data_IF_899265019293
#
_entry.id   IF_899265019293
#
_cell.length_a   1.000
_cell.length_b   1.000
_cell.length_c   1.000
_cell.angle_alpha   90.00
_cell.angle_beta   90.00
_cell.angle_gamma   90.00
#
_symmetry.space_group_name_H-M   'P 1'
#
loop_
_entity.id
_entity.type
_entity.pdbx_description
1 polymer ?
#
# COMPACT_ATOMS: atom_id res chain seq x y z
N UNK A 1 -11.03 1.56 19.27
CA UNK A 1 -9.68 0.88 19.02
C UNK A 1 -9.72 -0.46 18.61
N UNK A 2 -10.63 -1.52 19.78
CA UNK A 2 -10.53 -2.84 19.51
C UNK A 2 -11.13 -3.40 17.76
N UNK A 3 -12.19 -2.70 17.61
CA UNK A 3 -12.30 -2.91 15.70
C UNK A 3 -11.33 -2.98 14.88
N UNK A 4 -10.06 -1.95 14.76
CA UNK A 4 -9.72 -1.32 14.16
C UNK A 4 -8.33 -2.43 13.88
N UNK A 5 -8.05 -2.69 15.27
CA UNK A 5 -6.88 -3.97 15.70
C UNK A 5 -7.78 -5.11 14.90
N UNK A 6 -8.52 -5.57 14.73
CA UNK A 6 -8.95 -6.88 14.27
C UNK A 6 -9.06 -6.96 12.85
N UNK A 7 -9.62 -5.78 11.83
CA UNK A 7 -9.75 -5.42 10.96
C UNK A 7 -8.52 -5.47 10.03
N UNK A 8 -7.93 -4.53 10.80
CA UNK A 8 -5.85 -4.87 10.20
C UNK A 8 -5.40 -6.60 10.64
N UNK A 9 -5.91 -7.06 11.46
CA UNK A 9 -5.60 -8.23 11.47
C UNK A 9 -5.96 -9.41 10.66
N UNK A 10 -7.22 -9.42 10.24
CA UNK A 10 -8.07 -10.35 9.66
C UNK A 10 -7.81 -9.84 8.38
N UNK A 11 -7.25 -8.58 7.91
CA UNK A 11 -6.76 -8.20 6.65
C UNK A 11 -5.53 -8.86 6.44
N UNK A 12 -4.53 -8.62 7.03
CA UNK A 12 -3.36 -9.08 7.11
C UNK A 12 -3.20 -10.46 7.04
N UNK A 13 -4.35 -11.16 7.57
CA UNK A 13 -4.22 -12.66 7.80
C UNK A 13 -4.52 -13.19 6.57
N UNK A 14 -5.66 -12.65 5.48
CA UNK A 14 -5.91 -12.68 4.42
C UNK A 14 -5.34 -12.34 3.36
N UNK A 15 -4.00 -11.17 3.68
CA UNK A 15 -2.81 -10.67 2.52
C UNK A 15 -1.80 -12.12 2.91
N UNK A 16 -1.55 -12.55 4.08
CA UNK A 16 -0.56 -13.61 4.00
C UNK A 16 -0.87 -15.49 3.54
N UNK A 17 -2.33 -15.28 4.06
CA UNK A 17 -2.88 -16.59 3.13
C UNK A 17 -2.60 -16.68 1.91
N UNK A 18 -3.01 -15.30 1.12
CA UNK A 18 -3.02 -15.32 -0.54
C UNK A 18 -1.83 -14.91 -1.23
N UNK A 19 -1.01 -14.60 -0.18
CA UNK A 19 0.72 -14.56 -0.67
C UNK A 19 1.06 -15.91 -0.11
N UNK A 20 0.93 -16.62 0.17
CA UNK A 20 1.24 -18.43 0.72
C UNK A 20 0.76 -19.03 -0.52
N UNK A 21 0.04 -18.73 -1.12
CA UNK A 21 -0.39 -19.57 -2.72
C UNK A 21 1.08 -19.51 -3.15
N UNK A 22 2.10 -18.35 -3.47
CA UNK A 22 3.07 -18.42 -4.32
C UNK A 22 4.44 -18.80 -3.59
N UNK A 23 4.38 -18.79 -2.39
CA UNK A 23 5.64 -19.28 -1.83
C UNK A 23 6.38 -20.85 -2.35
N UNK A 24 5.48 -21.93 -2.49
CA UNK A 24 6.11 -23.04 -3.30
C UNK A 24 7.01 -22.25 -4.58
N UNK A 25 6.62 -22.23 -5.26
CA UNK A 25 6.67 -21.54 -6.03
C UNK A 25 8.03 -20.54 -6.28
N UNK A 26 8.46 -19.29 -5.25
CA UNK A 26 9.47 -18.69 -4.93
C UNK A 26 10.37 -19.74 -4.24
N UNK A 27 10.09 -20.77 -3.33
CA UNK A 27 11.14 -21.45 -3.17
C UNK A 27 11.67 -22.39 -4.09
N UNK A 28 10.85 -22.76 -5.09
CA UNK A 28 11.66 -23.86 -6.52
C UNK A 28 11.91 -22.77 -7.25
N UNK A 29 11.78 -21.64 -7.43
CA UNK A 29 12.73 -21.02 -8.58
C UNK A 29 13.80 -19.99 -7.65
N UNK A 30 13.98 -20.17 -6.26
CA UNK A 30 14.98 -19.80 -5.26
C UNK A 30 16.04 -21.32 -5.69
N UNK A 31 15.58 -22.33 -5.50
CA UNK A 31 16.23 -23.68 -5.65
C UNK A 31 16.77 -23.79 -7.13
N UNK A 32 16.01 -23.40 -7.92
CA UNK A 32 17.02 -23.14 -9.26
C UNK A 32 17.68 -22.66 -9.20
N UNK A 33 17.59 -21.39 -8.99
CA UNK A 33 18.92 -20.32 -9.36
C UNK A 33 19.75 -20.42 -8.88
N UNK A 34 19.63 -21.13 -7.38
CA UNK A 34 20.92 -22.35 -6.08
C UNK A 34 21.94 -23.51 -7.20
N UNK A 35 20.79 -24.22 -7.96
CA UNK A 35 21.76 -24.99 -8.99
C UNK A 35 22.39 -24.51 -9.91
N UNK A 36 22.13 -22.87 -10.72
CA UNK A 36 22.57 -22.53 -11.35
C UNK A 36 23.96 -21.85 -10.98
N UNK A 37 23.97 -21.29 -10.32
CA UNK A 37 24.94 -20.62 -9.47
C UNK A 37 25.96 -21.74 -9.32
N UNK A 38 25.64 -23.02 -8.35
CA UNK A 38 26.43 -23.89 -7.76
C UNK A 38 27.23 -24.43 -9.05
N UNK A 39 26.16 -24.35 -10.22
CA UNK A 39 27.03 -25.18 -11.38
C UNK A 39 27.76 -24.27 -12.06
N UNK A 40 27.48 -22.96 -12.09
CA UNK A 40 28.79 -22.10 -12.50
C UNK A 40 29.68 -22.40 -11.84
N UNK A 41 29.76 -22.07 -10.36
CA UNK A 41 30.72 -22.17 -9.49
C UNK A 41 31.50 -22.91 -9.74
N UNK A 42 30.85 -24.42 -9.55
CA UNK A 42 31.94 -25.92 -9.92
C UNK A 42 32.65 -25.56 -11.13
N UNK A 43 32.37 -25.23 -12.17
CA UNK A 43 32.78 -25.00 -13.57
C UNK A 43 34.07 -24.51 -13.61
N UNK A 44 34.07 -23.36 -12.82
CA UNK A 44 34.72 -22.11 -12.56
C UNK A 44 36.29 -22.96 -11.76
N UNK A 45 35.75 -23.39 -10.09
CA UNK A 45 36.65 -24.20 -9.87
C UNK A 45 37.77 -25.50 -10.53
N UNK A 46 36.86 -26.08 -11.27
CA UNK A 46 37.46 -27.44 -11.72
C UNK A 46 38.32 -26.89 -12.86
N UNK A 47 37.74 -25.93 -13.86
CA UNK A 47 38.53 -25.28 -14.66
C UNK A 47 40.74 -24.25 -13.98
N UNK A 48 40.29 -24.34 -12.73
CA UNK A 48 41.33 -23.76 -12.17
C UNK A 48 42.42 -24.92 -12.25
N UNK A 49 42.00 -25.82 -12.09
CA UNK A 49 42.80 -27.44 -11.57
C UNK A 49 43.17 -28.32 -12.62
N UNK A 50 41.87 -28.44 -13.91
CA UNK A 50 42.35 -29.11 -14.49
C UNK A 50 42.04 -28.68 -16.04
N UNK A 51 42.24 -28.52 -17.10
CA UNK A 51 42.61 -28.04 -18.61
C UNK A 51 41.42 -28.46 -19.02
N UNK A 52 40.30 -27.72 -19.43
CA UNK A 52 39.06 -28.49 -20.67
C UNK A 52 39.34 -28.84 -21.99
N UNK A 53 40.62 -28.75 -22.26
CA UNK A 53 40.98 -29.43 -23.38
C UNK A 53 40.92 -31.50 -23.91
N UNK A 54 41.45 -31.41 -22.50
CA UNK A 54 41.16 -33.15 -22.14
C UNK A 54 39.75 -33.42 -21.68
N UNK A 55 38.85 -32.66 -21.37
CA UNK A 55 37.78 -32.76 -20.83
C UNK A 55 36.25 -32.16 -21.87
N UNK A 56 36.64 -31.76 -22.85
CA UNK A 56 36.15 -31.02 -23.62
C UNK A 56 34.79 -31.19 -23.76
N UNK A 57 34.57 -32.69 -24.05
CA UNK A 57 32.98 -33.24 -24.28
C UNK A 57 32.10 -33.04 -22.61
N UNK A 58 32.84 -33.37 -21.25
CA UNK A 58 32.12 -33.17 -19.97
C UNK A 58 32.16 -31.54 -19.79
N UNK A 59 32.84 -30.56 -20.60
CA UNK A 59 32.29 -29.09 -20.70
C UNK A 59 30.97 -29.33 -21.32
N UNK A 60 30.53 -29.29 -22.20
CA UNK A 60 29.82 -29.59 -23.78
C UNK A 60 28.58 -29.65 -22.82
N UNK A 61 28.51 -31.26 -22.47
CA UNK A 61 27.38 -31.54 -21.79
C UNK A 61 26.81 -31.05 -20.75
N UNK A 62 27.83 -30.51 -19.96
CA UNK A 62 27.26 -29.09 -18.81
C UNK A 62 26.88 -27.98 -19.13
N UNK A 63 27.54 -27.65 -20.04
CA UNK A 63 26.91 -26.07 -20.94
C UNK A 63 25.25 -26.49 -21.11
N UNK A 64 25.45 -27.46 -22.17
CA UNK A 64 23.94 -27.90 -22.26
C UNK A 64 22.78 -27.68 -21.43
N UNK A 65 23.15 -28.57 -20.23
CA UNK A 65 22.42 -28.93 -18.88
C UNK A 65 22.40 -27.48 -18.11
N UNK A 66 23.48 -26.63 -18.36
CA UNK A 66 23.09 -25.10 -17.66
C UNK A 66 22.03 -24.25 -18.76
N UNK A 67 22.20 -24.69 -19.99
CA UNK A 67 21.23 -23.85 -20.76
C UNK A 67 20.08 -24.52 -20.81
N UNK A 68 19.95 -25.79 -20.58
CA UNK A 68 18.57 -26.22 -20.01
C UNK A 68 17.36 -25.40 -18.78
N UNK A 69 18.66 -25.66 -17.87
CA UNK A 69 18.26 -25.35 -16.50
C UNK A 69 17.86 -23.36 -16.25
N UNK A 70 18.67 -22.58 -17.63
CA UNK A 70 18.48 -21.50 -17.19
C UNK A 70 16.77 -21.22 -18.39
N UNK A 71 17.03 -21.97 -19.11
CA UNK A 71 15.43 -22.02 -19.87
C UNK A 71 14.27 -22.47 -19.13
N UNK A 72 14.33 -23.43 -18.35
CA UNK A 72 13.49 -24.36 -17.63
C UNK A 72 13.31 -22.80 -16.00
N UNK A 73 14.11 -22.05 -15.54
CA UNK A 73 14.30 -20.74 -14.60
C UNK A 73 13.57 -19.81 -15.15
N UNK A 74 13.95 -19.83 -16.70
CA UNK A 74 12.80 -18.53 -17.01
C UNK A 74 11.11 -18.76 -17.27
N UNK A 75 11.01 -20.17 -18.12
CA UNK A 75 9.55 -20.71 -18.05
C UNK A 75 8.82 -20.09 -16.02
N UNK A 76 9.28 -20.59 -15.43
CA UNK A 76 9.06 -20.72 -14.09
C UNK A 76 8.57 -19.43 -13.71
N UNK A 77 9.85 -18.45 -14.26
CA UNK A 77 9.65 -17.26 -13.56
C UNK A 77 8.85 -16.47 -14.46
N UNK A 78 8.11 -16.57 -15.98
CA UNK A 78 7.19 -16.59 -16.90
C UNK A 78 6.18 -16.80 -15.97
N UNK A 79 5.79 -17.70 -15.59
CA UNK A 79 4.48 -18.61 -14.53
C UNK A 79 4.33 -17.75 -13.20
N UNK A 80 5.32 -17.22 -12.77
CA UNK A 80 5.55 -16.75 -11.31
C UNK A 80 4.84 -15.14 -11.71
N UNK A 81 5.23 -14.70 -12.58
CA UNK A 81 5.47 -13.30 -13.10
C UNK A 81 3.49 -13.03 -13.73
N UNK A 82 2.82 -14.13 -14.52
CA UNK A 82 1.61 -13.93 -14.76
C UNK A 82 1.00 -14.67 -13.30
N UNK A 83 0.95 -15.47 -12.43
CA UNK A 83 0.65 -15.64 -11.24
C UNK A 83 0.37 -14.57 -10.31
N UNK A 84 1.45 -13.99 -10.33
CA UNK A 84 1.14 -12.49 -9.24
C UNK A 84 0.53 -11.63 -10.25
N UNK A 85 0.90 -11.10 -11.25
CA UNK A 85 -0.16 -10.24 -11.85
C UNK A 85 -1.83 -10.40 -12.02
N UNK A 86 -2.43 -11.57 -11.84
CA UNK A 86 -3.52 -11.91 -11.80
C UNK A 86 -3.67 -11.98 -10.20
N UNK A 87 -2.84 -12.35 -9.34
CA UNK A 87 -3.86 -11.83 -7.92
C UNK A 87 -3.55 -10.27 -7.68
N UNK A 88 -2.15 -9.31 -8.35
CA UNK A 88 -2.81 -8.16 -8.47
C UNK A 88 -4.04 -7.50 -8.50
N UNK A 89 -4.16 -8.51 -9.82
CA UNK A 89 -6.20 -8.04 -10.65
C UNK A 89 -6.86 -8.04 -9.63
N UNK A 90 -6.63 -9.03 -9.09
CA UNK A 90 -7.99 -9.55 -8.45
C UNK A 90 -7.79 -8.87 -7.26
N UNK A 91 -7.16 -8.35 -6.55
CA UNK A 91 -6.48 -7.47 -5.46
C UNK A 91 -6.75 -5.86 -5.86
N UNK A 92 -6.93 -5.63 -6.69
CA UNK A 92 -7.37 -4.22 -7.32
C UNK A 92 -8.63 -4.25 -7.56
N UNK A 93 -9.19 -5.25 -8.06
CA UNK A 93 -10.88 -5.39 -8.28
C UNK A 93 -11.84 -6.02 -6.88
N UNK A 94 -10.82 -6.39 -5.54
CA UNK A 94 -11.66 -6.65 -4.14
C UNK A 94 -11.45 -4.94 -3.84
N UNK A 95 -10.93 -3.81 -4.57
CA UNK A 95 -11.10 -2.43 -4.32
C UNK A 95 -10.09 -2.08 -3.00
N UNK A 96 -9.29 -3.20 -2.38
CA UNK A 96 -8.44 -2.48 -1.13
C UNK A 96 -6.93 -1.52 -1.96
N UNK A 97 -6.55 -1.74 -2.83
CA UNK A 97 -5.65 -1.32 -3.36
C UNK A 97 -5.91 0.25 -3.87
N UNK A 98 -6.88 0.60 -4.60
CA UNK A 98 -7.68 1.65 -4.79
C UNK A 98 -8.20 2.35 -3.85
N UNK A 99 -8.79 1.84 -2.97
CA UNK A 99 -9.23 2.68 -1.87
C UNK A 99 -7.86 3.07 -0.76
N UNK A 100 -6.87 2.80 -0.85
CA UNK A 100 -5.67 3.09 -0.31
C UNK A 100 -4.93 4.39 -1.23
N UNK A 101 -4.75 4.12 -2.10
CA UNK A 101 -4.49 5.30 -2.94
C UNK A 101 -5.58 6.66 -3.16
N UNK A 102 -6.72 6.26 -3.36
CA UNK A 102 -7.81 7.00 -2.69
C UNK A 102 -7.77 7.87 -1.65
N UNK A 103 -7.72 6.94 -0.71
CA UNK A 103 -8.06 7.54 0.78
C UNK A 103 -5.91 8.67 1.25
N UNK A 104 -4.95 7.91 0.33
CA UNK A 104 -3.85 8.83 0.36
C UNK A 104 -3.77 10.24 -0.48
N UNK A 105 -4.27 10.36 -1.14
CA UNK A 105 -4.67 11.29 -2.21
C UNK A 105 -5.42 12.09 -1.59
N UNK A 106 -6.53 11.91 -0.98
CA UNK A 106 -7.67 13.14 -0.41
C UNK A 106 -7.14 13.44 0.56
N UNK A 107 -6.40 12.44 1.84
CA UNK A 107 -5.92 12.92 2.64
C UNK A 107 -4.76 14.48 2.22
N UNK A 108 -3.89 13.66 1.71
CA UNK A 108 -2.95 14.96 1.39
C UNK A 108 -3.63 16.02 0.91
N UNK A 109 -5.14 16.24 -0.03
CA UNK A 109 -5.94 17.36 -0.41
C UNK A 109 -6.85 18.29 0.39
N UNK A 110 -6.93 17.82 1.74
CA UNK A 110 -7.64 17.48 2.89
C UNK A 110 -6.53 18.89 3.54
N UNK A 111 -4.96 18.08 3.88
CA UNK A 111 -4.26 19.17 4.73
C UNK A 111 -3.59 20.23 3.94
N UNK A 112 -3.62 19.99 2.54
CA UNK A 112 -3.31 21.27 1.69
C UNK A 112 -4.83 22.34 1.81
N UNK A 113 -6.08 22.02 1.81
CA UNK A 113 -7.13 23.20 1.80
C UNK A 113 -6.74 23.11 3.72
N UNK A 114 -7.21 22.43 4.58
CA UNK A 114 -6.38 23.53 6.15
C UNK A 114 -5.61 24.40 6.37
N UNK A 115 -4.09 23.72 5.20
CA UNK A 115 -3.31 24.95 5.57
C UNK A 115 -3.28 25.91 4.54
N UNK A 116 -3.95 26.00 3.60
CA UNK A 116 -4.10 27.24 2.51
C UNK A 116 -4.43 28.41 2.80
N UNK A 117 -4.62 28.64 4.16
CA UNK A 117 -5.44 30.09 4.63
C UNK A 117 -4.73 30.33 6.43
N UNK A 118 -3.63 30.19 6.86
CA UNK A 118 -3.01 30.04 8.27
C UNK A 118 -1.74 31.24 7.79
N UNK A 119 -2.16 32.29 7.80
CA UNK A 119 -0.94 33.88 7.22
C UNK A 119 -1.15 34.79 7.82
N UNK A 120 -2.21 34.65 9.39
CA UNK A 120 -2.15 35.56 10.12
C UNK A 120 -2.24 35.42 11.41
N UNK A 121 -1.34 34.43 12.18
CA UNK A 121 -1.29 33.97 13.50
C UNK A 121 -0.15 33.53 13.91
N UNK A 122 0.15 33.81 15.13
CA UNK A 122 1.61 34.01 16.27
C UNK A 122 2.52 32.29 15.65
N UNK A 123 3.72 32.16 16.29
CA UNK A 123 4.65 31.54 15.25
C UNK A 123 4.64 30.40 16.06
N UNK A 124 3.73 30.00 17.76
CA UNK A 124 3.72 29.10 18.35
C UNK A 124 1.92 28.35 17.85
N UNK A 125 1.55 28.94 18.04
CA UNK A 125 0.03 28.58 17.57
C UNK A 125 -0.03 27.85 16.17
N UNK A 126 0.78 28.40 15.26
CA UNK A 126 1.17 28.11 13.73
C UNK A 126 1.45 26.88 14.16
N UNK A 127 2.50 26.32 14.72
CA UNK A 127 3.21 25.32 14.95
C UNK A 127 2.10 24.16 15.37
N UNK A 128 1.26 24.46 16.51
CA UNK A 128 0.31 23.19 16.96
C UNK A 128 -0.54 22.98 16.17
N UNK A 129 -1.16 24.27 15.41
CA UNK A 129 -2.09 24.08 14.03
C UNK A 129 -1.72 23.06 12.80
N UNK A 130 -0.39 22.98 12.53
CA UNK A 130 -0.12 22.65 11.36
C UNK A 130 0.27 21.12 12.27
N UNK A 131 0.67 20.75 13.38
CA UNK A 131 0.96 19.59 13.68
C UNK A 131 -1.11 18.39 13.97
N UNK A 132 -1.88 19.10 14.26
CA UNK A 132 -2.98 19.08 13.88
C UNK A 132 -3.56 18.54 12.75
N UNK A 133 -3.24 19.36 11.65
CA UNK A 133 -3.63 19.09 10.33
C UNK A 133 -2.66 18.38 10.08
N UNK A 134 -1.25 17.91 10.44
CA UNK A 134 -0.84 16.21 9.92
C UNK A 134 -1.33 15.37 10.51
N UNK A 135 -1.99 15.64 12.25
CA UNK A 135 -2.16 14.50 12.43
C UNK A 135 -4.50 13.82 12.04
N UNK A 136 -4.83 15.15 10.90
CA UNK A 136 -5.85 14.75 10.19
C UNK A 136 -5.65 12.97 9.84
N UNK A 137 -6.97 12.46 10.00
CA UNK A 137 -7.53 10.77 9.23
C UNK A 137 -8.38 11.03 8.17
N UNK A 138 -8.11 10.70 7.17
CA UNK A 138 -9.22 10.53 6.55
C UNK A 138 -9.65 8.68 6.04
N UNK A 139 -10.59 8.32 6.00
CA UNK A 139 -10.65 6.99 5.36
C UNK A 139 -11.50 6.76 4.22
N UNK A 140 -11.68 6.42 2.95
CA UNK A 140 -12.22 6.29 1.89
C UNK A 140 -12.72 4.65 1.75
N UNK A 141 -13.79 4.03 1.70
CA UNK A 141 -14.28 2.51 1.20
C UNK A 141 -15.49 2.67 0.58
N UNK A 142 -15.60 1.46 -0.11
CA UNK A 142 -16.71 1.54 -0.38
C UNK A 142 -18.32 1.62 -0.27
N UNK A 143 -17.98 1.42 1.30
CA UNK A 143 -19.11 1.92 2.14
C UNK A 143 -19.50 3.33 2.57
N UNK A 144 -18.12 3.47 3.03
CA UNK A 144 -18.17 5.48 3.78
C UNK A 144 -16.84 5.83 3.41
N UNK A 145 -17.19 7.07 3.72
CA UNK A 145 -16.38 8.23 3.94
C UNK A 145 -16.18 8.79 5.05
N UNK A 146 -14.78 8.89 5.82
CA UNK A 146 -14.39 9.28 7.31
C UNK A 146 -13.44 10.02 7.32
N UNK A 147 -14.13 11.34 8.32
CA UNK A 147 -12.17 12.36 7.95
C UNK A 147 -12.38 12.50 9.66
N UNK A 148 -11.44 12.47 10.14
CA UNK A 148 -11.81 12.54 11.40
C UNK A 148 -10.38 13.76 11.75
N UNK A 149 -10.91 14.94 12.36
CA UNK A 149 -9.65 15.99 12.42
C UNK A 149 -9.77 16.07 14.14
N UNK A 150 -8.19 15.75 14.98
CA UNK A 150 -8.59 15.76 16.26
C UNK A 150 -8.32 17.23 16.77
N UNK A 151 -9.21 16.99 17.94
CA UNK A 151 -9.16 18.01 18.87
C UNK A 151 -7.92 19.01 18.70
N UNK A 152 -8.14 20.35 19.66
CA UNK A 152 -6.85 21.02 20.13
C UNK A 152 -7.25 21.14 21.81
N UNK A 153 -5.82 21.17 22.25
CA UNK A 153 -6.14 21.52 23.47
C UNK A 153 -6.08 23.01 23.55
N UNK A 154 -5.41 24.15 23.01
CA UNK A 154 -5.50 24.98 22.39
C UNK A 154 -6.86 25.48 21.87
N UNK A 155 -7.78 26.63 22.72
CA UNK A 155 -8.88 26.94 22.64
C UNK A 155 -8.80 27.44 21.22
N UNK A 156 -7.65 28.67 21.06
CA UNK A 156 -7.44 29.62 19.71
C UNK A 156 -7.23 28.28 18.56
N UNK A 157 -6.67 27.72 18.57
CA UNK A 157 -6.76 26.59 17.49
C UNK A 157 -7.84 25.88 17.28
N UNK A 158 -8.72 25.23 18.43
CA UNK A 158 -10.14 24.53 18.27
C UNK A 158 -11.28 26.04 17.29
N UNK A 159 -10.78 26.86 17.64
CA UNK A 159 -12.04 28.38 16.76
C UNK A 159 -11.68 28.22 15.51
N UNK A 160 -9.99 28.13 15.15
CA UNK A 160 -9.77 28.56 14.17
C UNK A 160 -10.29 26.54 13.02
N UNK A 161 -9.45 25.64 13.99
CA UNK A 161 -10.29 24.24 13.29
C UNK A 161 -11.83 24.50 12.99
N UNK A 162 -12.75 25.01 14.19
CA UNK A 162 -14.20 25.00 13.89
C UNK A 162 -14.73 25.76 12.44
N UNK A 163 -13.53 26.80 12.31
CA UNK A 163 -14.25 27.93 10.88
C UNK A 163 -13.59 27.26 9.93
N UNK A 164 -13.01 26.03 9.90
CA UNK A 164 -12.08 25.93 8.98
C UNK A 164 -13.25 24.73 8.28
N UNK A 165 -14.06 24.15 9.23
CA UNK A 165 -14.68 22.55 8.80
C UNK A 165 -16.21 22.94 7.86
N UNK A 166 -16.81 23.82 7.85
CA UNK A 166 -17.73 24.26 6.99
C UNK A 166 -17.19 23.81 5.80
N UNK A 167 -16.07 24.81 5.73
CA UNK A 167 -15.26 24.91 3.84
C UNK A 167 -14.73 23.10 3.56
N UNK A 168 -14.46 22.69 4.79
CA UNK A 168 -14.07 21.32 4.34
C UNK A 168 -14.93 20.23 3.96
N UNK A 169 -16.41 20.35 4.68
CA UNK A 169 -17.26 19.70 4.46
C UNK A 169 -17.96 19.73 3.45
N UNK A 170 -18.34 21.04 2.65
CA UNK A 170 -18.63 21.59 1.36
C UNK A 170 -17.87 21.32 0.40
N UNK A 171 -16.55 21.56 0.84
CA UNK A 171 -15.60 20.77 0.00
C UNK A 171 -16.01 19.11 -0.55
N UNK A 172 -16.18 18.21 0.72
CA UNK A 172 -15.82 16.92 0.58
C UNK A 172 -17.63 16.45 -0.21
N UNK A 173 -18.28 16.98 0.12
CA UNK A 173 -20.08 17.06 -0.16
C UNK A 173 -20.15 17.35 -1.92
N UNK A 174 -19.50 18.51 -1.98
CA UNK A 174 -19.70 18.69 -3.66
C UNK A 174 -18.92 17.79 -4.46
N UNK A 175 -17.91 17.23 -3.85
CA UNK A 175 -16.84 16.18 -4.60
C UNK A 175 -17.75 14.77 -4.71
N UNK A 176 -18.07 14.09 -3.54
CA UNK A 176 -18.37 12.70 -3.55
C UNK A 176 -20.16 12.76 -3.53
N UNK A 177 -20.59 14.25 -3.35
CA UNK A 177 -22.60 13.96 -3.50
C UNK A 177 -23.14 12.43 -4.30
N UNK A 178 -22.41 12.71 -5.56
CA UNK A 178 -23.32 11.28 -5.80
C UNK A 178 -22.83 9.81 -5.56
N UNK A 179 -21.50 9.96 -4.83
CA UNK A 179 -21.42 8.72 -4.34
C UNK A 179 -22.19 8.34 -2.89
N UNK A 180 -21.71 9.31 -1.91
CA UNK A 180 -22.01 9.36 -0.84
C UNK A 180 -23.39 10.58 -0.22
N UNK A 181 -24.13 10.09 0.76
CA UNK A 181 -24.86 11.09 1.43
C UNK A 181 -23.86 11.39 3.06
N UNK A 182 -23.66 12.20 3.18
CA UNK A 182 -23.13 13.24 3.94
C UNK A 182 -24.03 13.30 5.53
N UNK A 183 -23.48 12.93 6.58
CA UNK A 183 -24.40 13.24 8.06
C UNK A 183 -24.43 14.74 8.72
N UNK A 184 -25.54 15.23 9.13
CA UNK A 184 -25.04 15.83 9.71
C UNK A 184 -23.66 16.22 10.70
N UNK A 185 -23.63 17.19 11.11
CA UNK A 185 -22.36 17.82 11.56
C UNK A 185 -22.47 17.37 13.31
N UNK A 186 -21.68 16.25 13.48
CA UNK A 186 -21.88 15.82 14.92
C UNK A 186 -21.26 16.42 15.99
N UNK A 187 -21.78 17.29 17.30
CA UNK A 187 -21.87 18.24 17.75
C UNK A 187 -21.08 17.37 19.21
N UNK A 188 -21.27 16.04 18.92
CA UNK A 188 -21.53 15.51 20.33
C UNK A 188 -19.97 14.71 20.34
N UNK A 189 -19.11 14.89 19.26
CA UNK A 189 -17.68 13.91 19.53
C UNK A 189 -16.62 14.71 19.83
N UNK A 190 -15.64 14.95 20.86
CA UNK A 190 -14.69 15.55 21.36
C UNK A 190 -13.53 15.85 20.07
N UNK A 191 -14.03 14.89 19.24
CA UNK A 191 -12.75 15.47 17.25
C UNK A 191 -13.95 15.81 17.03
N UNK A 192 -13.43 16.53 15.73
CA UNK A 192 -14.67 16.91 14.21
C UNK A 192 -14.79 15.85 13.69
N UNK A 193 -15.17 15.36 13.55
CA UNK A 193 -16.30 14.13 12.75
C UNK A 193 -16.07 14.84 11.59
N UNK A 194 -15.88 14.20 10.25
CA UNK A 194 -16.92 14.37 9.02
C UNK A 194 -17.20 13.04 8.64
N UNK A 195 -18.70 12.34 8.13
CA UNK A 195 -19.46 11.76 8.03
C UNK A 195 -19.82 11.27 6.65
N UNK A 196 -19.67 10.49 5.87
CA UNK A 196 -20.87 10.24 4.17
C UNK A 196 -20.87 8.89 4.52
N UNK A 197 -22.20 8.03 4.00
CA UNK A 197 -22.28 6.86 3.89
C UNK A 197 -22.88 6.91 2.54
N UNK A 198 -22.61 5.87 1.88
CA UNK A 198 -22.74 5.09 0.43
C UNK A 198 -24.06 5.59 0.50
N UNK A 199 -24.69 5.97 -0.83
CA UNK A 199 -26.08 6.15 -1.42
C UNK A 199 -26.42 4.71 -2.17
N UNK A 200 -27.37 3.31 -1.04
CA UNK A 200 -27.57 2.45 -1.63
C UNK A 200 -28.75 3.06 -2.87
N UNK A 201 -28.45 2.70 -4.13
CA UNK A 201 -29.49 2.81 -5.08
C UNK A 201 -30.10 1.34 -5.18
#
# INVERSE_FOLDING_TARGET
MKNINNLIMRNSTVITDKLYYLLPLELFLGFLWGLFLVGIWFINQVSTIISWDAWGQIRNNFQIGQSLLFQTITIVTIIYLLAHTILCIVWIKEDKFFNFFRTVNRLRIVRKQMLKRGSEIDSEVVKEYKTIVQSIRCTITHEYILVIIPWAENSDIDIILQKKLPFLYDYLTRVYREIYTFSPKDSTSLNHIIQGTRKHN
#
